data_IF_057141049438
#
_entry.id   IF_057141049438
#
_cell.length_a   1.000
_cell.length_b   1.000
_cell.length_c   1.000
_cell.angle_alpha   90.00
_cell.angle_beta   90.00
_cell.angle_gamma   90.00
#
_symmetry.space_group_name_H-M   'P 1'
#
loop_
_entity.id
_entity.type
_entity.pdbx_description
1 polymer ?
#
# COMPACT_ATOMS: atom_id res chain seq x y z
N UNK A 1 -3.09 -14.13 -6.34
CA UNK A 1 -1.61 -13.86 -7.41
C UNK A 1 -0.56 -14.57 -7.43
N UNK A 2 -0.58 -15.03 -8.40
CA UNK A 2 0.52 -16.30 -8.63
C UNK A 2 1.90 -15.58 -8.50
N UNK A 3 2.51 -16.74 -8.56
CA UNK A 3 4.01 -16.62 -8.71
C UNK A 3 4.74 -16.62 -9.99
N UNK A 4 5.52 -15.42 -10.40
CA UNK A 4 6.01 -15.71 -11.95
C UNK A 4 7.31 -15.73 -11.74
N UNK A 5 8.07 -16.27 -12.78
CA UNK A 5 9.66 -16.22 -12.94
C UNK A 5 9.85 -15.11 -12.86
N UNK A 6 9.56 -14.13 -13.53
CA UNK A 6 10.32 -12.86 -13.67
C UNK A 6 8.92 -11.95 -13.59
N UNK A 7 9.05 -10.56 -12.91
CA UNK A 7 8.02 -9.31 -12.63
C UNK A 7 9.15 -7.77 -13.08
N UNK A 8 7.57 -7.50 -14.12
CA UNK A 8 8.46 -6.36 -14.75
C UNK A 8 8.43 -4.84 -14.09
N UNK A 9 9.07 -3.87 -14.37
CA UNK A 9 9.18 -3.14 -13.51
C UNK A 9 8.24 -2.07 -13.00
N UNK A 10 6.79 -2.51 -13.39
CA UNK A 10 5.35 -1.90 -13.68
C UNK A 10 4.77 -3.01 -12.66
N UNK A 11 5.34 -4.22 -12.64
CA UNK A 11 4.32 -5.28 -11.95
C UNK A 11 4.37 -4.74 -10.07
N UNK A 12 2.99 -5.16 -9.83
CA UNK A 12 2.97 -4.42 -8.06
C UNK A 12 3.96 -5.23 -7.21
N UNK A 13 4.42 -6.20 -7.19
CA UNK A 13 5.36 -7.00 -6.71
C UNK A 13 6.66 -6.49 -6.54
N UNK A 14 6.61 -5.98 -8.42
CA UNK A 14 8.36 -4.91 -8.12
C UNK A 14 8.37 -3.71 -7.68
N UNK A 15 7.12 -2.72 -7.46
CA UNK A 15 7.02 -1.57 -7.41
C UNK A 15 6.87 -1.88 -5.39
N UNK A 16 6.28 -2.76 -5.10
CA UNK A 16 6.19 -2.85 -3.67
C UNK A 16 7.50 -3.41 -2.92
N UNK A 17 8.56 -4.27 -3.61
CA UNK A 17 9.77 -4.64 -3.26
C UNK A 17 10.67 -3.65 -3.33
N UNK A 18 11.00 -2.46 -4.37
CA UNK A 18 11.41 -1.73 -4.61
C UNK A 18 11.17 -0.61 -3.64
N UNK A 19 9.55 0.21 -3.50
CA UNK A 19 9.65 0.82 -2.60
C UNK A 19 10.06 0.49 -1.31
N UNK A 20 9.71 -0.63 -0.58
CA UNK A 20 10.20 -0.93 0.64
C UNK A 20 11.87 -0.98 0.68
N UNK A 21 12.56 -1.10 -0.50
CA UNK A 21 13.74 -1.29 0.07
C UNK A 21 13.90 0.02 0.18
N UNK A 22 13.77 1.50 -0.50
CA UNK A 22 13.84 2.13 -0.99
C UNK A 22 13.73 3.05 0.57
N UNK A 23 12.26 2.95 0.99
CA UNK A 23 11.87 3.20 2.12
C UNK A 23 13.47 2.98 3.66
N UNK A 24 13.52 1.54 3.31
CA UNK A 24 14.34 0.87 4.46
C UNK A 24 15.53 1.59 4.53
N UNK A 25 15.95 1.84 3.18
CA UNK A 25 17.51 2.18 3.68
C UNK A 25 17.91 3.83 3.64
N UNK A 26 16.75 4.18 3.69
CA UNK A 26 16.53 6.01 3.60
C UNK A 26 16.24 6.13 4.49
N UNK A 27 15.51 5.68 5.43
CA UNK A 27 14.15 5.81 6.53
C UNK A 27 13.04 6.48 5.93
N UNK A 28 12.75 7.12 4.29
CA UNK A 28 11.49 7.59 3.70
C UNK A 28 10.33 7.44 4.15
N UNK A 29 9.62 7.76 4.27
CA UNK A 29 8.36 7.20 4.26
C UNK A 29 7.86 6.08 2.69
N UNK A 30 7.07 5.18 3.46
CA UNK A 30 6.61 4.13 2.65
C UNK A 30 6.27 4.34 1.65
N UNK A 31 5.05 4.97 1.86
CA UNK A 31 3.73 5.32 0.82
C UNK A 31 4.37 6.60 -0.37
N UNK A 32 4.87 7.58 -0.20
CA UNK A 32 6.12 8.48 -1.07
C UNK A 32 6.94 7.31 -1.97
N UNK A 33 7.64 6.68 -1.34
CA UNK A 33 8.84 6.04 -2.41
C UNK A 33 8.48 5.21 -2.98
N UNK A 34 7.03 4.19 -2.61
CA UNK A 34 6.16 3.36 -3.49
C UNK A 34 5.42 4.05 -4.72
N UNK A 35 5.08 5.36 -4.56
CA UNK A 35 4.49 6.47 -5.48
C UNK A 35 5.49 6.77 -6.04
N UNK A 36 6.61 7.29 -5.96
CA UNK A 36 7.48 7.92 -6.58
C UNK A 36 8.45 6.71 -7.63
N UNK A 37 8.20 5.61 -6.90
CA UNK A 37 8.67 4.74 -7.90
C UNK A 37 7.85 3.81 -9.03
N UNK A 38 6.18 3.72 -8.34
CA UNK A 38 5.01 3.37 -9.20
C UNK A 38 5.25 4.29 -10.43
N UNK A 39 5.79 6.00 -10.24
CA UNK A 39 5.40 6.69 -10.82
C UNK A 39 6.17 6.53 -12.28
N UNK A 40 8.00 6.76 -11.83
CA UNK A 40 9.08 6.43 -12.56
C UNK A 40 8.94 5.12 -13.52
N UNK A 41 7.96 3.72 -12.74
CA UNK A 41 7.43 2.59 -13.77
C UNK A 41 6.18 3.13 -14.50
N UNK A 42 5.89 3.82 -14.79
CA UNK A 42 4.64 4.40 -15.60
C UNK A 42 3.66 3.99 -15.25
N UNK A 43 3.33 3.68 -13.95
CA UNK A 43 1.95 3.48 -12.92
C UNK A 43 1.49 4.52 -12.29
N UNK A 44 0.17 4.81 -12.49
CA UNK A 44 -0.28 6.12 -11.96
C UNK A 44 -0.32 5.83 -10.70
N UNK A 45 0.43 6.73 -9.64
CA UNK A 45 0.06 6.34 -7.79
C UNK A 45 -1.36 6.79 -7.24
N UNK A 46 -1.68 5.99 -6.72
CA UNK A 46 -3.31 5.92 -6.01
C UNK A 46 -4.34 5.50 -7.14
N UNK A 47 -3.55 4.51 -8.09
CA UNK A 47 -4.86 3.61 -8.73
C UNK A 47 -5.00 2.39 -8.39
N UNK A 48 -5.83 1.28 -8.56
CA UNK A 48 -5.94 0.41 -8.35
C UNK A 48 -5.11 -0.94 -8.02
N UNK A 49 -4.33 -0.40 -9.27
CA UNK A 49 -2.85 -1.27 -9.30
C UNK A 49 -1.64 -0.65 -8.99
N UNK A 50 -1.74 0.47 -7.87
CA UNK A 50 -1.00 0.60 -6.92
C UNK A 50 -1.29 0.40 -5.42
N UNK A 51 -2.96 0.30 -5.38
CA UNK A 51 -3.24 -0.39 -4.32
C UNK A 51 -3.11 -1.99 -3.60
N UNK A 52 -2.51 -2.19 -4.93
CA UNK A 52 -1.88 -3.92 -5.10
C UNK A 52 -0.68 -3.78 -4.64
N UNK A 53 0.19 -2.87 -5.12
CA UNK A 53 1.61 -2.13 -4.47
C UNK A 53 2.01 -2.47 -2.98
N UNK A 54 1.15 -1.40 -2.75
CA UNK A 54 0.87 -1.20 -1.65
C UNK A 54 0.23 -2.24 -0.38
N UNK A 55 -0.93 -2.74 -0.70
CA UNK A 55 -1.10 -3.78 -0.15
C UNK A 55 0.27 -4.70 0.13
N UNK A 56 0.71 -5.16 -0.66
CA UNK A 56 1.59 -6.14 -0.53
C UNK A 56 2.99 -5.80 0.10
N UNK A 57 3.27 -4.38 0.06
CA UNK A 57 4.00 -3.86 0.81
C UNK A 57 3.82 -3.20 2.45
N UNK A 58 2.26 -4.03 2.53
CA UNK A 58 1.76 -4.10 4.08
C UNK A 58 0.82 -2.76 4.36
N UNK A 59 0.54 -2.15 3.49
CA UNK A 59 -0.26 -0.19 3.53
C UNK A 59 -0.81 -0.73 2.74
N UNK A 60 -2.28 -1.48 3.00
CA UNK A 60 -3.31 -1.75 2.22
C UNK A 60 -3.76 -0.11 2.20
N UNK A 61 -4.71 0.18 0.91
CA UNK A 61 -6.10 1.21 1.07
C UNK A 61 -7.22 0.53 1.80
N UNK A 62 -7.42 1.21 2.54
CA UNK A 62 -9.16 1.25 3.50
C UNK A 62 -10.19 2.27 2.83
N UNK A 63 -10.80 1.68 2.09
CA UNK A 63 -12.17 2.53 1.50
C UNK A 63 -12.61 3.04 2.68
N UNK A 64 -13.24 2.49 3.63
CA UNK A 64 -13.92 2.99 4.85
C UNK A 64 -13.21 4.23 5.33
N UNK A 65 -12.09 4.45 5.03
CA UNK A 65 -11.55 5.56 6.22
C UNK A 65 -10.52 6.66 5.09
N UNK A 66 -10.72 5.87 3.82
CA UNK A 66 -10.61 6.69 2.15
C UNK A 66 -8.20 7.17 2.82
N UNK A 67 -7.59 5.97 3.53
CA UNK A 67 -6.80 6.28 3.49
C UNK A 67 -5.72 5.22 3.45
N UNK A 68 -4.47 5.07 2.66
CA UNK A 68 -3.67 4.12 3.54
C UNK A 68 -3.15 3.83 4.63
N UNK A 69 -3.68 2.49 5.35
CA UNK A 69 -2.78 2.12 6.42
C UNK A 69 -2.57 0.77 6.97
N UNK A 70 -2.22 0.78 8.35
CA UNK A 70 -1.99 -0.87 8.14
C UNK A 70 -2.54 -2.16 8.60
N UNK A 71 -1.86 -3.21 8.34
CA UNK A 71 -3.26 -4.59 7.94
C UNK A 71 -4.14 -4.42 9.18
N UNK A 72 -3.61 -4.26 10.40
CA UNK A 72 -4.44 -4.34 11.46
C UNK A 72 -5.55 -3.25 11.69
N UNK A 73 -5.68 -1.93 11.43
CA UNK A 73 -6.04 -0.98 11.22
C UNK A 73 -7.16 -0.90 10.00
N UNK A 74 -6.35 -1.38 8.59
CA UNK A 74 -7.39 -1.75 8.00
C UNK A 74 -8.61 -3.09 8.48
N UNK A 75 -8.26 -3.87 8.83
CA UNK A 75 -9.14 -5.14 9.61
C UNK A 75 -9.93 -4.66 11.18
N UNK A 76 -9.72 -3.39 11.50
CA UNK A 76 -10.72 -2.65 12.62
C UNK A 76 -11.69 -2.02 12.00
N UNK A 77 -10.95 -1.41 10.50
CA UNK A 77 -12.14 -0.41 10.43
C UNK A 77 -13.53 -1.54 8.94
N UNK A 78 -12.41 -2.14 8.54
CA UNK A 78 -13.90 -3.23 7.47
C UNK A 78 -14.76 -4.14 8.71
N UNK A 79 -14.27 -4.47 10.23
CA UNK A 79 -15.53 -5.08 11.07
C UNK A 79 -16.29 -3.76 11.59
N UNK A 80 -16.38 -2.68 11.85
CA UNK A 80 -16.89 -1.64 12.33
C UNK A 80 -17.44 -0.68 11.08
N UNK A 81 -17.40 -1.06 10.00
CA UNK A 81 -18.17 -0.45 9.18
C UNK A 81 -18.33 1.16 8.69
N UNK A 82 -18.11 1.48 7.75
CA UNK A 82 -18.29 2.88 7.33
C UNK A 82 -18.60 4.03 8.25
N UNK A 83 -18.95 4.28 8.98
CA UNK A 83 -19.98 5.10 10.60
C UNK A 83 -19.32 5.21 10.82
N UNK A 84 -18.35 3.95 11.45
CA UNK A 84 -17.05 3.42 12.71
C UNK A 84 -16.04 3.27 12.60
N UNK A 85 -15.53 3.57 11.12
CA UNK A 85 -14.19 3.56 10.51
C UNK A 85 -13.32 4.06 11.62
N UNK A 86 -13.18 5.53 11.82
CA UNK A 86 -12.71 6.26 12.38
C UNK A 86 -12.40 5.95 13.62
N UNK A 87 -12.86 4.80 14.78
CA UNK A 87 -12.70 4.58 15.63
C UNK A 87 -11.54 3.27 15.61
N UNK A 88 -11.00 2.91 14.70
CA UNK A 88 -9.98 2.08 13.99
C UNK A 88 -8.69 2.59 14.73
N UNK A 89 -8.51 4.30 14.09
CA UNK A 89 -7.61 4.77 14.26
C UNK A 89 -6.70 5.29 16.10
N UNK A 90 -8.45 5.02 17.08
CA UNK A 90 -8.64 5.07 18.31
C UNK A 90 -7.83 4.22 19.24
N UNK A 91 -7.53 2.95 18.78
CA UNK A 91 -7.26 1.96 19.69
C UNK A 91 -5.50 1.62 19.83
N UNK A 92 -4.45 2.57 20.66
CA UNK A 92 -3.61 2.27 20.79
C UNK A 92 -3.31 0.53 21.74
#
# INVERSE_FOLDING_TARGET
MNKQAHYSADHPVSIALTGMAIALRTGRDLLEALAEWAEAAGVRPYSDYFDDAARLAGMPYCRALDLYVDRETKRRADRLGYHQAHLALCSA
#
